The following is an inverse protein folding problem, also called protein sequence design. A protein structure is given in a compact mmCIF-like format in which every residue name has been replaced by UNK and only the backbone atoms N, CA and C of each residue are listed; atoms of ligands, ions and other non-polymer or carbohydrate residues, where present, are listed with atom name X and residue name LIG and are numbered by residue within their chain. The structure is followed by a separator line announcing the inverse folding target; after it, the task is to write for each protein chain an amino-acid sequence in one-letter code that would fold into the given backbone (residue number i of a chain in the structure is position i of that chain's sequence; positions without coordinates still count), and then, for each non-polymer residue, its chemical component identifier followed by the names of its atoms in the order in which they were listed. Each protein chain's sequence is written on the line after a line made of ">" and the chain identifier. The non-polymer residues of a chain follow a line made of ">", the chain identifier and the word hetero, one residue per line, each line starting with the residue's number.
data_IF_844889515360
#
_entry.id   IF_844889515360
#
_cell.length_a   1.000
_cell.length_b   1.000
_cell.length_c   1.000
_cell.angle_alpha   90.00
_cell.angle_beta   90.00
_cell.angle_gamma   90.00
#
_symmetry.space_group_name_H-M   'P 1'
#
loop_
_entity.id
_entity.type
_entity.pdbx_description
1 polymer ?
#
# COMPACT_ATOMS: atom_id res chain seq x y z
N UNK A 1 39.49 -42.08 3.76
CA UNK A 1 40.58 -40.38 4.05
C UNK A 1 40.13 -39.86 3.16
N UNK A 2 39.93 -38.76 3.57
CA UNK A 2 39.03 -38.03 4.88
C UNK A 2 37.99 -36.77 4.85
N UNK A 3 36.78 -36.61 5.62
CA UNK A 3 35.96 -35.96 5.56
C UNK A 3 36.17 -34.69 6.12
N UNK A 4 35.30 -33.65 5.38
CA UNK A 4 36.15 -32.05 5.45
C UNK A 4 35.32 -31.74 6.96
N UNK A 5 36.21 -31.07 7.69
CA UNK A 5 35.58 -30.35 8.71
C UNK A 5 34.42 -29.42 8.85
N UNK A 6 33.40 -30.03 8.95
CA UNK A 6 32.13 -28.77 9.13
C UNK A 6 32.35 -27.39 10.73
N UNK A 7 32.74 -26.20 10.56
CA UNK A 7 32.84 -25.82 11.49
C UNK A 7 31.35 -25.31 12.02
N UNK A 8 31.53 -26.41 13.57
CA UNK A 8 29.54 -25.89 13.77
C UNK A 8 30.15 -25.49 15.65
N UNK A 9 30.32 -24.10 15.32
CA UNK A 9 29.94 -23.46 16.53
C UNK A 9 30.10 -21.98 16.45
N UNK A 10 29.13 -20.93 15.92
CA UNK A 10 29.08 -19.86 15.93
C UNK A 10 29.04 -19.60 17.33
N UNK A 11 30.38 -18.69 17.75
CA UNK A 11 30.58 -17.72 18.61
C UNK A 11 29.56 -16.74 19.58
N UNK A 12 29.12 -17.19 20.85
CA UNK A 12 28.37 -15.98 21.46
C UNK A 12 28.69 -14.76 21.12
N UNK A 13 29.80 -14.21 21.43
CA UNK A 13 30.10 -12.72 20.59
C UNK A 13 29.52 -12.41 19.47
N UNK A 14 29.59 -13.65 18.18
CA UNK A 14 29.34 -13.22 16.69
C UNK A 14 27.76 -12.97 16.84
N UNK A 15 27.52 -13.89 17.42
CA UNK A 15 25.32 -13.73 17.52
C UNK A 15 25.31 -12.56 18.13
N UNK A 16 26.16 -11.96 19.70
CA UNK A 16 26.01 -10.44 20.32
C UNK A 16 26.08 -9.60 19.27
N UNK A 17 27.74 -9.73 18.21
CA UNK A 17 27.87 -8.90 17.72
C UNK A 17 26.81 -8.63 16.33
N UNK A 18 26.09 -9.12 15.59
CA UNK A 18 25.39 -9.29 14.56
C UNK A 18 23.99 -8.88 15.58
N UNK A 19 23.40 -8.83 16.71
CA UNK A 19 22.89 -8.13 17.20
C UNK A 19 22.56 -6.73 17.41
N UNK A 20 23.87 -6.31 17.77
CA UNK A 20 24.07 -5.09 17.64
C UNK A 20 23.85 -3.84 16.61
N UNK A 21 24.67 -4.70 15.22
CA UNK A 21 24.77 -4.25 14.09
C UNK A 21 23.46 -4.13 13.79
N UNK A 22 22.14 -4.99 13.69
CA UNK A 22 21.01 -4.79 13.69
C UNK A 22 19.61 -3.99 13.30
N UNK A 23 20.32 -2.92 15.12
CA UNK A 23 19.86 -2.38 15.29
C UNK A 23 20.11 -0.78 14.64
N UNK A 24 19.56 -0.50 13.54
CA UNK A 24 19.99 0.79 12.76
C UNK A 24 19.38 1.66 13.41
N UNK A 25 19.65 2.82 14.09
CA UNK A 25 19.68 3.85 15.20
C UNK A 25 18.82 4.86 14.14
N UNK A 26 19.76 4.81 12.94
CA UNK A 26 19.51 6.34 12.32
C UNK A 26 18.50 6.27 11.43
N UNK A 27 17.48 5.82 11.56
CA UNK A 27 16.19 6.28 10.91
C UNK A 27 14.97 7.64 11.50
N UNK A 28 15.35 8.30 10.20
CA UNK A 28 14.50 9.70 10.19
C UNK A 28 12.92 9.06 10.34
N UNK A 29 12.39 9.91 11.82
CA UNK A 29 11.12 9.36 11.14
C UNK A 29 10.42 11.16 11.17
N UNK A 30 9.42 11.04 11.00
CA UNK A 30 8.52 12.38 11.08
C UNK A 30 6.89 11.88 11.32
N UNK A 31 6.48 12.40 12.30
CA UNK A 31 5.07 12.04 12.26
C UNK A 31 4.52 13.60 12.13
N UNK A 32 4.09 12.66 10.44
CA UNK A 32 2.95 13.53 9.44
C UNK A 32 1.53 13.23 10.09
N UNK A 33 0.81 14.30 10.39
CA UNK A 33 -0.48 14.33 11.12
C UNK A 33 -1.19 14.01 8.94
N UNK A 34 -2.12 12.82 9.25
CA UNK A 34 -2.49 12.68 7.75
C UNK A 34 -4.47 12.35 8.24
N UNK A 35 -4.44 13.44 7.74
CA UNK A 35 -5.74 13.51 7.59
C UNK A 35 -6.58 13.06 6.54
N UNK A 36 -7.15 11.51 6.62
CA UNK A 36 -7.81 10.58 5.97
C UNK A 36 -9.17 10.83 5.72
N UNK A 37 -9.58 10.49 4.16
CA UNK A 37 -10.99 10.63 4.07
C UNK A 37 -11.43 9.34 4.31
N UNK A 38 -12.87 9.41 4.82
CA UNK A 38 -13.61 7.81 4.92
C UNK A 38 -13.37 6.82 4.27
N UNK A 39 -13.06 5.26 4.44
CA UNK A 39 -12.14 4.50 3.71
C UNK A 39 -13.88 4.17 2.88
N UNK A 40 -13.36 3.72 1.38
CA UNK A 40 -14.38 3.60 0.20
C UNK A 40 -14.32 4.50 -0.66
N UNK A 41 -15.29 4.15 -1.83
CA UNK A 41 -15.21 5.14 -3.16
C UNK A 41 -16.71 4.94 -3.93
N UNK A 42 -17.44 6.07 -3.28
CA UNK A 42 -18.66 6.78 -3.63
C UNK A 42 -18.39 8.26 -4.16
N UNK A 43 -19.74 8.70 -5.01
CA UNK A 43 -19.57 10.11 -5.61
C UNK A 43 -19.44 10.86 -4.36
N UNK A 44 -19.41 10.47 -2.87
CA UNK A 44 -18.89 11.62 -1.82
C UNK A 44 -17.46 11.90 -1.72
N UNK A 45 -16.79 10.67 -1.77
CA UNK A 45 -15.58 10.92 -1.55
C UNK A 45 -14.84 11.48 -2.77
N UNK A 46 -15.56 10.91 -4.09
CA UNK A 46 -15.32 11.74 -5.13
C UNK A 46 -15.15 13.18 -5.44
N UNK A 47 -16.49 13.84 -4.65
CA UNK A 47 -16.80 15.60 -4.50
C UNK A 47 -15.51 15.52 -3.37
N UNK A 48 -15.33 15.05 -2.34
CA UNK A 48 -14.50 15.70 -1.13
C UNK A 48 -12.83 15.77 -1.65
N UNK A 49 -12.67 14.56 -2.66
CA UNK A 49 -11.31 14.73 -3.62
C UNK A 49 -11.00 16.05 -4.41
N UNK A 50 -12.04 16.22 -5.30
CA UNK A 50 -12.32 17.10 -5.90
C UNK A 50 -12.29 19.04 -5.40
N UNK A 51 -12.42 18.64 -4.67
CA UNK A 51 -12.62 20.07 -3.43
C UNK A 51 -11.27 19.87 -2.93
N UNK A 52 -10.83 18.90 -2.26
CA UNK A 52 -9.54 19.05 -1.96
C UNK A 52 -8.37 19.58 -2.48
N UNK A 53 -8.54 19.26 -4.06
CA UNK A 53 -7.53 19.51 -4.65
C UNK A 53 -7.87 20.74 -5.80
N UNK A 54 -8.76 21.79 -5.49
CA UNK A 54 -9.41 22.98 -6.11
C UNK A 54 -9.25 22.39 -7.35
N UNK A 55 -10.23 21.54 -7.89
CA UNK A 55 -10.18 21.37 -9.28
C UNK A 55 -11.20 21.72 -9.81
N UNK A 56 -11.46 22.06 -11.12
CA UNK A 56 -12.40 23.10 -11.97
C UNK A 56 -13.46 21.83 -12.07
N UNK A 57 -14.81 22.40 -12.16
CA UNK A 57 -16.21 21.51 -12.18
C UNK A 57 -16.25 20.55 -13.29
N UNK A 58 -15.84 20.79 -14.40
CA UNK A 58 -15.32 20.07 -15.42
C UNK A 58 -14.44 18.84 -15.66
N UNK A 59 -13.69 18.89 -14.33
CA UNK A 59 -13.24 17.60 -13.92
C UNK A 59 -13.71 16.57 -12.74
N UNK A 60 -15.23 17.71 -12.02
CA UNK A 60 -15.68 16.66 -11.19
C UNK A 60 -16.64 16.08 -11.79
N UNK A 61 -17.35 16.38 -12.57
CA UNK A 61 -18.14 16.14 -13.71
C UNK A 61 -17.78 14.62 -14.73
N UNK A 62 -16.05 14.76 -14.90
CA UNK A 62 -15.35 13.79 -15.65
C UNK A 62 -15.35 12.94 -14.63
N UNK A 63 -14.99 12.80 -13.74
CA UNK A 63 -14.51 11.63 -12.50
C UNK A 63 -15.92 10.90 -11.99
N UNK A 64 -16.91 11.76 -11.89
CA UNK A 64 -18.24 11.15 -11.57
C UNK A 64 -18.95 10.76 -12.73
N UNK A 65 -18.64 10.70 -14.27
CA UNK A 65 -18.71 9.99 -15.10
C UNK A 65 -18.49 9.00 -15.22
N UNK A 66 -16.88 8.79 -15.35
CA UNK A 66 -16.00 7.94 -15.01
C UNK A 66 -16.18 6.72 -13.89
N UNK A 67 -16.40 7.28 -12.50
CA UNK A 67 -16.96 6.26 -11.40
C UNK A 67 -18.37 5.88 -11.82
N UNK A 68 -19.76 6.67 -12.04
CA UNK A 68 -20.72 5.76 -12.85
C UNK A 68 -20.76 5.04 -13.95
N UNK A 69 -20.15 5.19 -15.19
CA UNK A 69 -19.53 3.98 -15.99
C UNK A 69 -18.68 2.78 -15.51
N UNK A 70 -18.10 3.07 -14.79
CA UNK A 70 -17.02 2.07 -14.42
C UNK A 70 -17.94 0.94 -13.38
N UNK A 71 -19.23 1.38 -12.69
CA UNK A 71 -20.05 0.79 -12.13
C UNK A 71 -21.18 -0.18 -12.55
N UNK A 72 -21.08 -0.11 -14.16
CA UNK A 72 -21.50 -0.89 -14.79
C UNK A 72 -20.67 -1.72 -15.62
N UNK A 73 -19.49 -1.77 -15.78
CA UNK A 73 -18.58 -2.97 -16.11
C UNK A 73 -18.23 -4.05 -15.12
N UNK A 74 -18.33 -5.24 -16.00
CA UNK A 74 -18.09 -6.59 -15.12
C UNK A 74 -16.54 -6.34 -15.30
N UNK A 75 -15.83 -6.91 -14.04
CA UNK A 75 -14.56 -7.70 -13.90
C UNK A 75 -13.45 -8.46 -15.24
N UNK A 76 -12.67 -7.87 -15.97
CA UNK A 76 -12.39 -8.56 -16.90
C UNK A 76 -11.62 -10.11 -16.18
N UNK A 77 -11.62 -11.13 -16.95
CA UNK A 77 -11.20 -13.01 -16.75
C UNK A 77 -10.29 -12.97 -17.66
N UNK A 78 -9.68 -12.21 -18.43
CA UNK A 78 -8.99 -12.81 -19.87
C UNK A 78 -7.90 -13.00 -19.41
N UNK A 79 -7.23 -12.67 -18.38
CA UNK A 79 -5.84 -12.47 -17.94
C UNK A 79 -5.61 -13.68 -17.45
N UNK A 80 -4.82 -14.72 -17.50
CA UNK A 80 -4.39 -15.73 -16.61
C UNK A 80 -3.30 -15.64 -15.36
N UNK A 81 -4.39 -14.73 -14.50
CA UNK A 81 -3.78 -14.35 -13.00
C UNK A 81 -5.06 -15.02 -12.08
N UNK A 82 -4.71 -15.44 -10.83
CA UNK A 82 -5.50 -15.19 -9.94
C UNK A 82 -5.66 -14.60 -8.77
N UNK A 83 -5.75 -14.13 -8.66
CA UNK A 83 -6.25 -13.01 -7.14
C UNK A 83 -7.52 -13.07 -6.71
N UNK A 84 -7.62 -12.36 -5.16
CA UNK A 84 -8.80 -12.19 -4.06
C UNK A 84 -9.47 -11.00 -5.06
N UNK A 85 -10.83 -11.22 -4.73
CA UNK A 85 -11.46 -10.20 -5.58
C UNK A 85 -10.63 -8.47 -4.77
N UNK A 86 -10.80 -7.41 -5.15
CA UNK A 86 -11.01 -5.88 -4.35
C UNK A 86 -11.68 -5.62 -4.31
N UNK A 87 -11.63 -5.32 -2.31
CA UNK A 87 -12.37 -4.78 -1.61
C UNK A 87 -12.38 -3.68 -2.40
N UNK A 88 -12.89 -2.45 -2.91
CA UNK A 88 -13.34 -1.05 -3.18
C UNK A 88 -13.51 -0.26 -2.00
N UNK A 89 -14.30 -0.71 -0.89
CA UNK A 89 -15.23 -0.04 0.15
C UNK A 89 -13.65 0.47 1.70
N UNK A 90 -12.57 -1.39 1.43
CA UNK A 90 -11.70 -1.39 2.55
C UNK A 90 -9.97 -0.56 2.39
N UNK A 91 -10.71 0.77 1.21
CA UNK A 91 -9.50 1.13 0.57
C UNK A 91 -9.39 3.06 0.85
N UNK A 92 -8.46 3.83 0.74
CA UNK A 92 -8.45 5.35 1.00
C UNK A 92 -8.02 5.40 -0.14
N UNK A 93 -9.03 7.29 -0.36
CA UNK A 93 -9.02 7.83 -1.72
C UNK A 93 -8.56 8.83 -1.21
N UNK A 94 -7.63 9.74 -2.36
CA UNK A 94 -7.06 11.31 -2.09
C UNK A 94 -7.34 11.90 -3.86
#
# INVERSE_FOLDING_TARGET
>A
MTDAPTPSHIDQETIDTVKSLSTYEAGFETDIEMEYAPKGLDEDIIRLISKKKDEPEWMLELRLKAYRHWLTMPEPDWAKVDFPPIDYQDAYYY
#
